data_IF_059017592426
#
_entry.id   IF_059017592426
#
_cell.length_a   1.000
_cell.length_b   1.000
_cell.length_c   1.000
_cell.angle_alpha   90.00
_cell.angle_beta   90.00
_cell.angle_gamma   90.00
#
_symmetry.space_group_name_H-M   'P 1'
#
loop_
_entity.id
_entity.type
_entity.pdbx_description
1 polymer ?
#
# COMPACT_ATOMS: atom_id res chain seq x y z
N UNK A 1 4.27 -69.34 9.55
CA UNK A 1 3.02 -69.80 8.73
C UNK A 1 2.55 -70.71 8.69
N UNK A 2 3.82 -71.52 8.21
CA UNK A 2 3.80 -72.92 7.49
C UNK A 2 3.31 -74.18 8.23
N UNK A 3 3.46 -74.22 9.42
CA UNK A 3 3.23 -75.34 10.59
C UNK A 3 1.69 -75.33 11.38
N UNK A 4 1.24 -74.04 11.06
CA UNK A 4 0.05 -74.77 11.61
C UNK A 4 -1.32 -75.13 10.39
N UNK A 5 -0.82 -75.59 9.14
CA UNK A 5 -1.65 -75.60 8.28
C UNK A 5 -1.66 -77.47 8.22
N UNK A 6 -0.75 -78.19 8.73
CA UNK A 6 -0.22 -79.44 8.49
C UNK A 6 -1.39 -80.68 9.50
N UNK A 7 -1.63 -79.43 10.48
CA UNK A 7 -2.23 -80.34 11.30
C UNK A 7 -3.68 -80.86 11.46
N UNK A 8 -4.59 -80.25 10.34
CA UNK A 8 -5.80 -80.43 10.01
C UNK A 8 -6.18 -81.44 8.98
N UNK A 9 -5.04 -81.88 8.33
CA UNK A 9 -5.25 -82.51 7.72
C UNK A 9 -5.08 -84.08 7.62
N UNK A 10 -5.11 -84.70 9.18
CA UNK A 10 -4.76 -85.63 9.51
C UNK A 10 -5.78 -86.76 10.46
N UNK A 11 -6.80 -85.60 10.67
CA UNK A 11 -8.48 -86.41 11.36
C UNK A 11 -9.52 -86.64 9.97
N UNK A 12 -9.10 -86.65 8.53
CA UNK A 12 -10.15 -87.15 7.86
C UNK A 12 -9.93 -88.29 7.33
N UNK A 13 -8.71 -88.97 7.38
CA UNK A 13 -8.30 -90.43 6.29
C UNK A 13 -8.40 -91.76 7.43
N UNK A 14 -8.70 -91.47 8.66
CA UNK A 14 -8.45 -92.51 8.86
C UNK A 14 -10.36 -93.27 9.70
N UNK A 15 -11.41 -92.66 8.99
CA UNK A 15 -12.66 -93.47 9.41
C UNK A 15 -13.40 -94.48 8.08
N UNK A 16 -12.68 -94.16 7.19
CA UNK A 16 -13.42 -95.17 5.60
C UNK A 16 -12.62 -96.05 5.54
N UNK A 17 -12.72 -97.27 6.17
CA UNK A 17 -12.78 -98.87 6.13
C UNK A 17 -12.70 -99.61 7.30
N UNK A 18 -14.18 -100.21 6.93
CA UNK A 18 -14.45 -100.78 8.11
C UNK A 18 -15.94 -101.05 8.72
N UNK A 19 -16.69 -101.53 6.90
CA UNK A 19 -18.15 -102.09 7.13
C UNK A 19 -18.83 -102.47 5.73
N UNK A 20 -18.51 -103.59 5.52
CA UNK A 20 -18.79 -104.65 4.40
C UNK A 20 -19.34 -105.94 5.32
N UNK A 21 -20.42 -105.60 5.15
CA UNK A 21 -21.44 -107.07 5.13
C UNK A 21 -22.81 -106.64 7.10
N UNK A 22 -23.21 -106.50 5.74
CA UNK A 22 -24.87 -106.86 6.21
C UNK A 22 -25.37 -106.64 7.65
N UNK A 23 -26.20 -106.29 8.13
CA UNK A 23 -27.62 -106.66 9.05
C UNK A 23 -27.58 -105.56 10.91
N UNK A 24 -28.21 -104.49 11.25
CA UNK A 24 -28.45 -104.31 11.82
C UNK A 24 -27.78 -102.77 12.03
N UNK A 25 -27.92 -102.00 11.92
CA UNK A 25 -27.58 -100.47 12.63
C UNK A 25 -28.74 -99.42 12.51
N UNK A 26 -29.73 -99.71 13.40
CA UNK A 26 -31.26 -98.98 14.03
C UNK A 26 -30.94 -98.10 15.07
N UNK A 27 -29.70 -98.33 15.79
CA UNK A 27 -29.65 -97.80 17.17
C UNK A 27 -28.63 -96.43 17.13
N UNK A 28 -27.95 -95.88 15.62
CA UNK A 28 -27.00 -94.66 15.88
C UNK A 28 -27.22 -93.70 15.12
N UNK A 29 -28.06 -93.53 14.76
CA UNK A 29 -28.90 -92.52 14.32
C UNK A 29 -29.50 -91.89 15.10
N UNK A 30 -29.60 -92.02 16.51
CA UNK A 30 -30.24 -90.92 17.66
C UNK A 30 -28.63 -90.04 18.05
N UNK A 31 -27.83 -91.07 18.36
CA UNK A 31 -26.47 -90.35 19.30
C UNK A 31 -25.73 -88.94 18.19
N UNK A 32 -25.80 -89.20 17.17
CA UNK A 32 -25.69 -88.30 15.84
C UNK A 32 -25.82 -86.88 16.32
N UNK A 33 -27.51 -86.94 16.25
CA UNK A 33 -28.09 -85.57 16.34
C UNK A 33 -28.24 -85.72 17.85
N UNK A 34 -27.92 -85.99 18.75
CA UNK A 34 -27.31 -85.69 20.26
C UNK A 34 -26.62 -84.82 20.64
N UNK A 35 -25.19 -85.04 19.98
CA UNK A 35 -24.40 -84.57 19.84
C UNK A 35 -24.14 -83.23 18.95
N UNK A 36 -24.87 -83.02 18.07
CA UNK A 36 -25.09 -82.20 17.11
C UNK A 36 -25.91 -80.75 17.64
N UNK A 37 -26.97 -81.50 18.51
CA UNK A 37 -27.90 -80.63 19.44
C UNK A 37 -27.16 -79.86 20.34
N UNK A 38 -26.28 -80.77 20.62
CA UNK A 38 -25.19 -80.18 22.44
C UNK A 38 -24.07 -79.20 21.38
N UNK A 39 -23.91 -79.58 20.15
CA UNK A 39 -22.62 -78.85 19.64
C UNK A 39 -23.23 -77.34 19.25
N UNK A 40 -24.81 -77.17 19.08
CA UNK A 40 -25.62 -76.36 18.48
C UNK A 40 -25.45 -75.26 19.52
N UNK A 41 -26.09 -75.84 19.87
CA UNK A 41 -26.56 -75.47 22.16
C UNK A 41 -25.14 -74.65 22.57
N UNK A 42 -24.39 -75.33 22.39
CA UNK A 42 -22.63 -74.70 22.98
C UNK A 42 -22.17 -73.75 21.98
N UNK A 43 -22.19 -73.32 20.81
CA UNK A 43 -21.66 -72.28 19.86
C UNK A 43 -23.32 -71.47 19.93
N UNK A 44 -24.42 -71.70 19.87
CA UNK A 44 -25.24 -70.39 20.12
C UNK A 44 -24.99 -70.11 21.90
N UNK A 45 -24.65 -70.83 22.72
CA UNK A 45 -24.37 -70.40 24.19
C UNK A 45 -23.16 -69.24 24.07
N UNK A 46 -22.17 -69.65 23.55
CA UNK A 46 -21.07 -68.98 23.14
C UNK A 46 -21.44 -67.15 22.36
N UNK A 47 -22.19 -67.94 21.41
CA UNK A 47 -22.49 -66.36 20.55
C UNK A 47 -23.51 -65.28 21.34
N UNK A 48 -24.17 -66.03 22.29
CA UNK A 48 -25.06 -65.22 23.34
C UNK A 48 -24.36 -64.44 24.06
N UNK A 49 -23.07 -65.33 24.38
CA UNK A 49 -21.78 -64.69 25.50
C UNK A 49 -21.32 -63.52 24.95
N UNK A 50 -21.04 -63.73 23.61
CA UNK A 50 -20.45 -62.67 22.66
C UNK A 50 -21.00 -61.86 22.48
N UNK A 51 -22.19 -61.78 22.31
CA UNK A 51 -23.35 -60.91 22.11
C UNK A 51 -23.21 -59.89 23.24
N UNK A 52 -23.29 -60.31 24.69
CA UNK A 52 -23.44 -59.75 26.41
C UNK A 52 -22.60 -59.45 26.35
N UNK A 53 -21.11 -59.69 26.19
CA UNK A 53 -19.58 -58.99 25.86
C UNK A 53 -19.36 -57.74 25.20
N UNK A 54 -20.15 -57.91 23.83
CA UNK A 54 -19.55 -56.72 22.85
C UNK A 54 -21.02 -55.49 23.38
N UNK A 55 -22.21 -55.94 24.08
CA UNK A 55 -22.97 -54.67 24.42
C UNK A 55 -22.54 -53.94 25.39
N UNK A 56 -21.96 -54.79 26.58
CA UNK A 56 -21.65 -54.22 27.82
C UNK A 56 -19.87 -53.30 27.30
N UNK A 57 -19.19 -53.90 26.33
CA UNK A 57 -18.37 -53.46 25.79
C UNK A 57 -18.87 -51.44 25.26
N UNK A 58 -19.75 -51.69 24.65
CA UNK A 58 -20.34 -50.90 23.28
C UNK A 58 -21.41 -49.96 25.04
N UNK A 59 -21.45 -50.42 26.05
CA UNK A 59 -22.66 -49.53 26.94
C UNK A 59 -21.15 -48.96 27.47
N UNK A 60 -19.78 -49.26 28.13
CA UNK A 60 -18.77 -49.15 28.63
C UNK A 60 -18.30 -47.32 28.17
N UNK A 61 -18.26 -48.27 26.33
CA UNK A 61 -17.55 -46.38 25.70
C UNK A 61 -18.62 -45.95 25.64
N UNK A 62 -19.99 -45.57 25.72
CA UNK A 62 -20.99 -44.92 25.95
C UNK A 62 -20.89 -43.99 27.17
N UNK A 63 -21.16 -44.94 28.13
CA UNK A 63 -20.90 -43.75 29.75
C UNK A 63 -19.19 -43.32 29.30
N UNK A 64 -18.46 -43.58 29.01
CA UNK A 64 -17.16 -43.22 28.95
C UNK A 64 -17.31 -42.09 27.76
N UNK A 65 -17.63 -41.75 27.00
CA UNK A 65 -18.14 -40.95 26.18
C UNK A 65 -19.13 -39.62 26.44
N UNK A 66 -19.96 -40.51 27.39
CA UNK A 66 -20.96 -39.60 28.23
C UNK A 66 -20.39 -38.78 29.12
N UNK A 67 -19.55 -39.61 30.01
CA UNK A 67 -18.57 -38.96 31.11
C UNK A 67 -17.43 -37.82 30.74
N UNK A 68 -16.96 -37.99 29.43
CA UNK A 68 -16.29 -37.35 28.66
C UNK A 68 -16.92 -35.71 28.56
N UNK A 69 -17.77 -36.08 27.63
CA UNK A 69 -18.14 -35.11 27.06
C UNK A 69 -19.07 -33.92 28.21
N UNK A 70 -19.24 -34.57 29.38
CA UNK A 70 -19.68 -33.97 30.58
C UNK A 70 -18.76 -32.84 31.00
N UNK A 71 -17.45 -34.04 31.30
CA UNK A 71 -16.15 -33.16 31.78
C UNK A 71 -16.14 -31.82 31.51
N UNK A 72 -15.94 -32.65 29.89
CA UNK A 72 -15.39 -30.82 29.18
C UNK A 72 -16.53 -30.01 28.74
N UNK A 73 -17.96 -30.13 28.82
CA UNK A 73 -19.13 -29.17 28.72
C UNK A 73 -18.74 -28.27 30.41
N UNK A 74 -18.54 -29.14 31.35
CA UNK A 74 -18.35 -28.70 32.58
C UNK A 74 -17.48 -27.33 33.06
N UNK A 75 -16.53 -28.02 31.98
CA UNK A 75 -14.53 -27.53 31.83
C UNK A 75 -14.98 -25.84 31.12
N UNK A 76 -15.80 -25.98 30.30
CA UNK A 76 -16.07 -24.84 28.84
C UNK A 76 -16.94 -23.85 30.06
N UNK A 77 -18.32 -24.58 29.91
CA UNK A 77 -19.15 -23.51 30.93
C UNK A 77 -18.68 -23.05 31.78
N UNK A 78 -17.47 -23.32 32.53
CA UNK A 78 -17.28 -22.60 34.37
C UNK A 78 -16.60 -21.24 33.74
N UNK A 79 -15.55 -21.53 32.20
CA UNK A 79 -14.39 -20.68 31.66
C UNK A 79 -15.58 -19.65 31.14
N UNK A 80 -16.76 -19.41 31.14
CA UNK A 80 -17.30 -18.81 29.78
C UNK A 80 -18.90 -18.26 30.83
N UNK A 81 -18.99 -18.57 32.31
CA UNK A 81 -19.65 -18.90 32.75
C UNK A 81 -20.46 -17.23 33.00
N UNK A 82 -19.07 -16.04 33.36
CA UNK A 82 -19.32 -14.52 33.92
C UNK A 82 -19.71 -13.64 32.54
N UNK A 83 -19.53 -14.27 31.21
CA UNK A 83 -20.05 -13.66 29.70
C UNK A 83 -18.67 -12.66 29.32
N UNK A 84 -17.77 -13.19 30.03
CA UNK A 84 -16.46 -12.28 29.63
C UNK A 84 -15.50 -13.05 28.76
N UNK A 85 -14.23 -12.50 28.13
CA UNK A 85 -13.87 -12.84 27.17
C UNK A 85 -12.68 -14.04 27.88
N UNK A 86 -12.51 -15.27 27.56
CA UNK A 86 -11.56 -15.97 28.13
C UNK A 86 -10.29 -15.63 28.21
N UNK A 87 -10.04 -16.12 29.59
CA UNK A 87 -8.00 -16.16 30.24
C UNK A 87 -7.46 -15.93 29.04
N UNK A 88 -6.05 -15.11 29.11
CA UNK A 88 -5.39 -15.41 28.11
C UNK A 88 -5.35 -15.00 26.29
N UNK A 89 -6.50 -14.26 26.37
CA UNK A 89 -6.65 -13.58 25.02
C UNK A 89 -5.94 -12.10 24.84
N UNK A 90 -4.78 -12.18 24.14
CA UNK A 90 -4.60 -11.25 24.04
C UNK A 90 -4.82 -10.67 22.61
N UNK A 91 -4.66 -8.91 22.12
CA UNK A 91 -4.80 -8.40 20.93
C UNK A 91 -3.61 -7.27 20.94
N UNK A 92 -3.10 -7.34 19.39
CA UNK A 92 -1.56 -6.71 19.35
C UNK A 92 -0.66 -5.77 20.78
N UNK A 93 -0.56 -6.75 21.51
CA UNK A 93 0.11 -6.41 22.90
C UNK A 93 -1.11 -6.28 24.10
N UNK A 94 -2.25 -5.67 24.07
CA UNK A 94 -2.95 -5.81 24.70
C UNK A 94 -3.99 -7.01 25.62
N UNK A 95 -3.57 -7.53 26.67
CA UNK A 95 -5.11 -8.39 27.32
C UNK A 95 -6.30 -7.81 27.24
N UNK A 96 -6.68 -8.61 26.49
CA UNK A 96 -8.15 -8.70 26.63
C UNK A 96 -8.76 -9.96 27.62
N UNK A 97 -8.24 -10.53 27.86
CA UNK A 97 -8.98 -11.53 28.33
C UNK A 97 -9.50 -11.59 29.87
N UNK A 98 -10.86 -11.95 30.28
CA UNK A 98 -11.23 -11.25 31.40
C UNK A 98 -12.09 -10.07 31.47
N UNK A 99 -12.04 -10.00 30.30
CA UNK A 99 -12.91 -8.42 30.19
C UNK A 99 -13.81 -8.57 29.53
N UNK A 100 -15.33 -8.06 29.97
CA UNK A 100 -16.43 -7.65 29.41
C UNK A 100 -16.34 -7.51 27.58
N UNK A 101 -17.29 -7.17 26.99
CA UNK A 101 -17.06 -7.33 25.39
C UNK A 101 -16.89 -5.80 25.46
N UNK A 102 -17.74 -4.76 26.14
CA UNK A 102 -17.57 -3.38 26.25
C UNK A 102 -15.91 -2.81 26.38
N UNK A 103 -15.67 -3.51 27.49
CA UNK A 103 -14.48 -3.27 28.46
C UNK A 103 -13.14 -3.50 27.11
N UNK A 104 -13.31 -4.79 26.74
CA UNK A 104 -12.44 -5.16 25.74
C UNK A 104 -12.52 -4.33 24.21
N UNK A 105 -13.96 -3.98 23.98
CA UNK A 105 -13.74 -2.68 22.90
C UNK A 105 -12.84 -1.15 23.23
N UNK A 106 -13.00 -0.49 24.50
CA UNK A 106 -12.94 0.49 24.97
C UNK A 106 -10.90 0.42 24.66
N UNK A 107 -10.65 -0.45 25.59
CA UNK A 107 -9.18 -1.12 25.25
C UNK A 107 -8.86 -1.13 23.97
N UNK A 108 -8.90 -1.68 23.30
CA UNK A 108 -8.68 -1.97 22.01
C UNK A 108 -8.78 -0.46 20.79
N UNK A 109 -9.91 0.39 20.82
CA UNK A 109 -10.21 1.22 20.63
C UNK A 109 -8.64 2.29 20.80
N UNK A 110 -9.05 2.83 21.78
CA UNK A 110 -7.81 2.80 22.64
C UNK A 110 -6.67 3.20 22.37
N UNK A 111 -5.72 1.98 22.49
CA UNK A 111 -4.59 1.21 22.32
C UNK A 111 -4.08 1.60 20.45
N UNK A 112 -5.45 1.33 19.62
CA UNK A 112 -5.15 1.15 18.48
C UNK A 112 -5.36 2.61 17.77
N UNK A 113 -6.38 3.77 18.51
CA UNK A 113 -5.86 5.36 18.39
C UNK A 113 -4.42 5.87 18.50
N UNK A 114 -3.65 5.13 19.93
CA UNK A 114 -2.85 5.92 20.06
C UNK A 114 -1.53 5.15 18.84
N UNK A 115 -1.38 3.65 18.10
CA UNK A 115 -0.79 3.35 17.26
C UNK A 115 -0.91 4.24 16.34
N UNK A 116 -1.92 4.53 15.55
CA UNK A 116 -3.03 4.76 14.45
C UNK A 116 -2.33 6.52 14.30
N UNK A 117 -2.44 7.25 15.44
CA UNK A 117 -1.09 8.51 15.64
C UNK A 117 -0.10 8.46 15.51
N UNK A 118 0.48 7.44 15.29
CA UNK A 118 2.23 6.88 14.85
C UNK A 118 2.32 7.35 13.67
N UNK A 119 3.84 8.16 13.03
CA UNK A 119 4.11 8.20 12.10
C UNK A 119 4.45 7.06 11.05
N UNK A 120 4.07 7.14 9.99
CA UNK A 120 4.22 5.65 8.85
C UNK A 120 5.70 6.50 7.78
N UNK A 121 6.75 6.07 7.42
CA UNK A 121 7.23 6.49 6.41
C UNK A 121 7.28 6.17 5.12
N UNK A 122 7.18 7.22 4.25
CA UNK A 122 6.75 6.96 2.64
C UNK A 122 7.92 7.28 2.39
N UNK A 123 8.71 6.09 1.36
CA UNK A 123 9.80 6.51 0.19
C UNK A 123 9.72 6.22 -0.47
N UNK A 124 10.82 6.72 -1.71
CA UNK A 124 11.01 5.87 -3.12
C UNK A 124 12.61 6.57 -3.27
N UNK A 125 13.48 5.68 -3.50
CA UNK A 125 14.91 6.04 -3.56
C UNK A 125 15.30 6.31 -2.14
N UNK A 126 16.20 7.32 -2.73
CA UNK A 126 16.24 8.06 -0.97
C UNK A 126 15.69 9.23 -0.85
N UNK A 127 14.27 9.28 -1.52
CA UNK A 127 13.43 10.32 -1.27
C UNK A 127 12.24 9.88 -0.06
N UNK A 128 12.02 10.56 1.26
CA UNK A 128 11.51 10.39 2.24
C UNK A 128 10.28 11.28 2.55
N UNK A 129 8.99 11.02 2.93
CA UNK A 129 8.26 11.94 4.04
C UNK A 129 7.46 11.39 5.01
N UNK A 130 6.70 11.44 5.59
CA UNK A 130 6.40 11.04 6.64
C UNK A 130 4.17 11.60 6.57
N UNK A 131 3.54 10.25 7.01
CA UNK A 131 1.92 11.04 7.36
C UNK A 131 1.80 10.05 8.58
N UNK A 132 0.57 10.41 9.53
CA UNK A 132 -0.46 9.88 10.83
C UNK A 132 -0.25 8.48 9.75
N UNK A 133 -0.67 7.36 10.20
CA UNK A 133 -1.29 5.87 9.92
C UNK A 133 -3.08 6.19 9.93
N UNK A 134 -3.30 6.93 10.84
CA UNK A 134 -4.71 7.34 10.84
C UNK A 134 -5.21 8.39 9.28
N UNK A 135 -4.54 8.73 9.08
CA UNK A 135 -4.13 10.09 7.96
C UNK A 135 -3.98 9.57 6.87
N UNK A 136 -3.83 7.94 6.48
CA UNK A 136 -3.66 7.66 5.67
C UNK A 136 -5.11 6.68 5.30
N UNK A 137 -5.53 6.65 6.47
CA UNK A 137 -7.17 5.82 6.26
C UNK A 137 -7.02 4.79 6.73
N UNK A 138 -6.35 4.25 7.97
CA UNK A 138 -6.07 2.95 8.31
C UNK A 138 -7.24 3.18 9.65
N UNK A 139 -8.29 2.15 9.74
CA UNK A 139 -8.83 2.18 10.84
C UNK A 139 -9.00 0.73 11.54
N UNK A 140 -9.65 0.99 13.12
CA UNK A 140 -9.63 -0.55 13.90
C UNK A 140 -11.09 -1.08 13.27
N UNK A 141 -11.45 -2.38 13.56
CA UNK A 141 -12.64 -2.72 13.63
C UNK A 141 -12.57 -3.21 14.63
N UNK A 142 -12.92 -2.95 15.79
CA UNK A 142 -12.92 -3.25 17.51
C UNK A 142 -14.32 -3.97 17.61
N UNK A 143 -15.00 -3.94 16.84
CA UNK A 143 -16.30 -4.85 17.51
C UNK A 143 -16.36 -6.11 17.02
N UNK A 144 -15.53 -6.39 15.74
CA UNK A 144 -15.25 -7.52 14.68
C UNK A 144 -13.97 -8.08 15.48
N UNK A 145 -13.53 -7.58 16.34
CA UNK A 145 -12.06 -8.48 17.01
C UNK A 145 -12.84 -8.52 17.96
N UNK A 146 -13.80 -7.60 18.74
CA UNK A 146 -14.29 -8.39 20.11
C UNK A 146 -14.66 -9.50 19.63
N UNK A 147 -15.90 -9.63 18.29
CA UNK A 147 -16.62 -10.57 18.18
C UNK A 147 -15.92 -11.75 18.20
N UNK A 148 -14.04 -11.71 17.53
CA UNK A 148 -13.73 -13.23 17.30
C UNK A 148 -13.03 -13.64 18.62
N UNK A 149 -12.74 -12.67 19.62
CA UNK A 149 -12.04 -13.17 20.91
C UNK A 149 -13.01 -13.51 21.97
N UNK A 150 -14.46 -13.15 22.11
CA UNK A 150 -15.57 -13.42 22.57
C UNK A 150 -15.65 -14.61 21.89
N UNK A 151 -15.80 -15.34 20.59
CA UNK A 151 -16.42 -16.93 19.98
C UNK A 151 -15.16 -17.79 20.30
N UNK A 152 -14.09 -17.85 20.94
CA UNK A 152 -13.44 -18.54 21.89
C UNK A 152 -13.76 -19.08 23.46
N UNK A 153 -13.84 -20.06 23.09
CA UNK A 153 -14.79 -21.01 24.10
C UNK A 153 -16.59 -21.70 24.03
N UNK A 154 -16.92 -20.97 22.91
CA UNK A 154 -18.50 -20.29 22.59
C UNK A 154 -18.85 -21.05 21.52
N UNK A 155 -17.92 -20.80 20.71
CA UNK A 155 -18.26 -21.57 19.04
C UNK A 155 -17.64 -22.79 18.59
N UNK A 156 -18.43 -23.68 17.64
CA UNK A 156 -17.66 -24.48 17.50
C UNK A 156 -18.30 -26.47 18.31
N UNK A 157 -17.33 -26.81 17.90
CA UNK A 157 -17.61 -28.42 18.42
C UNK A 157 -17.46 -28.57 19.83
N UNK A 158 -17.52 -29.23 20.98
CA UNK A 158 -16.94 -29.27 22.55
C UNK A 158 -15.54 -29.70 22.19
N UNK A 159 -15.13 -30.21 21.48
CA UNK A 159 -13.46 -30.45 21.85
C UNK A 159 -12.64 -28.79 21.12
N UNK A 160 -13.32 -28.14 19.81
CA UNK A 160 -13.06 -26.72 20.00
C UNK A 160 -13.23 -26.38 21.26
N UNK A 161 -14.15 -25.97 21.61
CA UNK A 161 -14.54 -25.08 22.56
C UNK A 161 -13.72 -25.57 23.43
N UNK A 162 -13.29 -26.55 24.17
CA UNK A 162 -12.25 -27.25 25.19
C UNK A 162 -10.64 -26.94 25.05
N UNK A 163 -10.89 -26.89 23.47
CA UNK A 163 -9.01 -26.44 22.98
C UNK A 163 -9.16 -25.01 23.56
N UNK A 164 -10.32 -23.94 23.26
CA UNK A 164 -9.76 -23.02 23.10
C UNK A 164 -9.38 -22.58 24.48
N UNK A 165 -10.58 -23.18 25.42
CA UNK A 165 -10.33 -23.01 27.25
C UNK A 165 -8.99 -23.24 27.52
N UNK A 166 -8.67 -24.67 26.85
CA UNK A 166 -7.26 -25.40 27.62
C UNK A 166 -6.06 -24.59 27.40
N UNK A 167 -5.69 -24.02 25.89
CA UNK A 167 -5.27 -22.72 25.73
C UNK A 167 -4.73 -21.71 26.30
N UNK A 168 -3.85 -21.77 27.16
CA UNK A 168 -3.23 -20.57 27.75
C UNK A 168 -3.31 -19.00 27.49
N UNK A 169 -2.80 -19.01 26.07
CA UNK A 169 -2.92 -17.74 25.30
C UNK A 169 -3.23 -17.41 23.84
N UNK A 170 -4.41 -16.81 23.61
CA UNK A 170 -4.44 -16.56 22.14
C UNK A 170 -3.95 -15.29 22.06
N UNK A 171 -3.44 -15.29 20.74
CA UNK A 171 -3.14 -14.08 20.17
C UNK A 171 -3.91 -13.82 18.97
N UNK A 172 -4.45 -12.57 19.07
CA UNK A 172 -5.51 -12.26 17.85
C UNK A 172 -5.02 -10.78 17.26
N UNK A 173 -4.76 -10.77 16.22
CA UNK A 173 -4.87 -9.61 15.41
C UNK A 173 -6.03 -8.61 15.05
N UNK A 174 -6.03 -7.26 15.35
CA UNK A 174 -6.60 -6.03 15.41
C UNK A 174 -7.84 -5.87 13.81
N UNK A 175 -8.70 -6.75 13.18
CA UNK A 175 -9.47 -6.17 12.53
C UNK A 175 -9.15 -4.66 11.94
N UNK A 176 -8.63 -4.20 10.68
CA UNK A 176 -8.54 -3.01 10.06
C UNK A 176 -9.88 -2.83 8.81
N UNK A 177 -9.94 -1.33 8.70
CA UNK A 177 -10.80 -0.93 7.57
C UNK A 177 -9.80 0.06 6.94
N UNK A 178 -9.53 0.26 6.02
CA UNK A 178 -9.18 1.29 4.89
C UNK A 178 -9.75 1.60 3.82
N UNK A 179 -9.75 2.92 4.50
CA UNK A 179 -10.16 4.30 3.52
C UNK A 179 -9.60 4.69 2.10
N UNK A 180 -9.52 3.74 0.66
CA UNK A 180 -8.54 4.38 -0.36
C UNK A 180 -8.85 5.68 -0.44
N UNK A 181 -10.05 6.66 -0.44
CA UNK A 181 -10.16 7.85 -1.25
C UNK A 181 -9.18 8.75 -0.14
N UNK A 182 -9.53 8.67 1.28
CA UNK A 182 -8.42 9.17 2.16
C UNK A 182 -6.80 9.18 2.31
N UNK A 183 -6.80 7.49 1.84
CA UNK A 183 -5.31 7.32 1.84
C UNK A 183 -4.51 8.15 0.45
N UNK A 184 -5.64 8.41 -0.78
CA UNK A 184 -4.69 8.59 -2.36
C UNK A 184 -4.50 10.36 -2.10
N UNK A 185 -5.73 10.80 -0.82
CA UNK A 185 -5.27 12.33 -0.40
C UNK A 185 -4.70 12.65 -0.14
N UNK A 186 -4.75 12.02 0.77
CA UNK A 186 -3.02 12.38 2.00
C UNK A 186 -1.86 11.65 1.02
N UNK A 187 -1.78 10.74 0.77
CA UNK A 187 -0.47 9.95 -0.12
C UNK A 187 0.43 11.28 -0.86
N UNK A 188 -0.75 11.73 -1.95
CA UNK A 188 -0.62 13.18 -3.06
C UNK A 188 0.27 14.18 -1.82
N UNK A 189 -0.84 14.32 -1.11
CA UNK A 189 -0.03 15.83 -0.05
C UNK A 189 0.94 15.34 0.64
N UNK A 190 1.53 14.58 0.98
CA UNK A 190 2.49 14.25 1.87
C UNK A 190 3.56 13.98 0.74
N UNK A 191 3.41 13.90 -0.76
CA UNK A 191 4.38 13.18 -1.53
C UNK A 191 4.62 14.38 -2.34
N UNK A 192 4.24 14.91 -2.52
CA UNK A 192 3.91 16.65 -3.21
C UNK A 192 5.21 16.86 -3.48
N UNK A 193 6.12 17.20 -2.75
CA UNK A 193 7.70 17.31 -3.13
C UNK A 193 8.32 16.44 -3.70
N UNK A 194 7.91 14.83 -3.60
CA UNK A 194 8.78 13.70 -4.50
C UNK A 194 7.83 13.49 -5.55
N UNK A 195 6.83 13.42 -5.52
CA UNK A 195 6.07 13.14 -6.94
C UNK A 195 5.84 14.43 -7.64
N UNK A 196 6.78 14.63 -8.45
CA UNK A 196 6.52 15.73 -9.65
C UNK A 196 7.06 15.55 -10.81
N UNK A 197 6.86 16.12 -12.20
CA UNK A 197 7.25 16.13 -13.29
C UNK A 197 8.75 16.29 -12.95
N UNK A 198 9.55 15.16 -14.41
CA UNK A 198 11.17 15.26 -14.50
C UNK A 198 11.60 17.07 -14.55
N UNK A 199 12.47 17.56 -14.09
CA UNK A 199 12.87 19.24 -14.42
C UNK A 199 14.31 18.59 -15.11
N UNK A 200 14.36 19.21 -16.46
CA UNK A 200 15.47 19.38 -17.09
C UNK A 200 16.78 19.94 -16.05
N UNK A 201 18.13 19.56 -16.72
CA UNK A 201 19.50 20.23 -15.87
C UNK A 201 19.26 21.93 -16.63
N UNK A 202 19.83 22.78 -16.09
CA UNK A 202 19.71 24.00 -16.00
C UNK A 202 21.37 24.69 -15.92
N UNK A 203 21.77 25.35 -16.70
CA UNK A 203 22.89 26.29 -16.05
C UNK A 203 22.08 27.92 -15.71
N UNK A 204 23.13 27.92 -14.81
CA UNK A 204 22.71 29.82 -14.11
C UNK A 204 24.53 30.34 -14.34
N UNK A 205 24.49 31.59 -14.76
CA UNK A 205 26.11 32.20 -14.55
C UNK A 205 26.03 33.11 -13.33
N UNK A 206 27.00 32.85 -12.71
CA UNK A 206 27.82 33.23 -11.68
C UNK A 206 28.61 34.22 -11.57
N UNK A 207 29.17 35.21 -11.21
CA UNK A 207 30.32 35.65 -10.69
C UNK A 207 30.86 35.07 -12.00
N UNK A 208 30.71 35.46 -13.74
CA UNK A 208 31.22 34.94 -15.11
C UNK A 208 31.20 33.76 -15.04
N UNK A 209 31.05 32.77 -14.04
CA UNK A 209 31.52 31.09 -14.61
C UNK A 209 29.82 31.09 -14.68
N UNK A 210 29.69 29.87 -15.55
CA UNK A 210 28.57 28.71 -15.60
C UNK A 210 28.66 28.08 -14.41
N UNK A 211 27.64 27.52 -14.01
CA UNK A 211 27.07 26.71 -12.71
C UNK A 211 25.93 26.13 -13.28
N UNK A 212 26.05 24.54 -13.18
CA UNK A 212 25.63 23.48 -13.87
C UNK A 212 24.39 23.04 -12.62
N UNK A 213 23.05 23.75 -12.54
CA UNK A 213 22.00 23.12 -11.81
C UNK A 213 21.61 21.47 -12.41
N UNK A 214 21.70 20.83 -11.48
CA UNK A 214 21.33 19.50 -11.68
C UNK A 214 19.99 19.17 -11.94
N UNK A 215 19.69 18.22 -13.03
CA UNK A 215 18.29 17.41 -13.20
C UNK A 215 17.66 17.13 -11.99
N UNK A 216 16.58 17.01 -12.30
CA UNK A 216 15.15 15.86 -10.95
C UNK A 216 14.68 14.64 -11.56
N UNK A 217 14.67 14.00 -11.29
CA UNK A 217 13.94 12.21 -11.61
C UNK A 217 12.96 12.81 -11.13
N UNK A 218 11.74 12.67 -12.21
CA UNK A 218 10.21 12.72 -11.65
C UNK A 218 9.86 11.35 -11.41
N UNK A 219 8.53 11.12 -10.72
CA UNK A 219 8.54 10.16 -10.57
C UNK A 219 6.05 10.50 -10.45
N UNK A 220 6.15 9.26 -11.41
CA UNK A 220 4.46 9.50 -10.99
C UNK A 220 3.91 8.32 -10.23
N UNK A 221 2.88 8.55 -9.17
CA UNK A 221 2.44 7.57 -8.71
C UNK A 221 1.27 6.70 -9.05
N UNK A 222 2.04 5.18 -8.68
CA UNK A 222 0.72 4.29 -8.81
C UNK A 222 0.16 3.97 -7.49
N UNK A 223 -1.29 4.37 -6.95
CA UNK A 223 -1.91 4.47 -6.08
C UNK A 223 -2.30 3.45 -5.56
N UNK A 224 -2.47 2.39 -6.70
CA UNK A 224 -3.34 1.17 -6.40
C UNK A 224 -2.08 0.07 -5.64
N UNK A 225 -0.92 -0.05 -6.42
CA UNK A 225 -0.03 -0.52 -5.65
C UNK A 225 0.50 0.19 -4.19
N UNK A 226 0.54 1.84 -3.97
CA UNK A 226 0.66 2.53 -2.87
C UNK A 226 0.24 2.23 -1.70
N UNK A 227 -1.49 2.00 -2.36
CA UNK A 227 -2.27 1.31 -1.16
C UNK A 227 -1.82 0.22 -1.08
N UNK A 228 -1.49 -0.69 -1.84
CA UNK A 228 -1.50 -2.18 -1.15
C UNK A 228 -0.01 -2.53 -0.33
N UNK A 229 0.97 -1.71 -0.72
CA UNK A 229 2.05 -1.50 0.18
C UNK A 229 1.52 -0.70 1.50
N UNK A 230 1.07 0.17 2.05
CA UNK A 230 0.71 0.68 2.90
C UNK A 230 -0.06 -0.27 3.54
N UNK A 231 -1.33 -0.67 3.40
CA UNK A 231 -1.66 -2.01 4.09
C UNK A 231 -1.05 -3.08 4.37
N UNK A 232 -0.47 -3.58 3.78
CA UNK A 232 0.83 -4.83 4.28
C UNK A 232 1.99 -4.14 5.23
N UNK A 233 2.29 -2.92 5.24
CA UNK A 233 2.92 -2.31 6.31
C UNK A 233 2.50 -2.18 7.46
N UNK A 234 1.14 -1.52 7.57
CA UNK A 234 -0.04 -1.81 8.53
C UNK A 234 0.18 -2.81 9.13
N UNK A 235 -0.20 -4.23 8.25
CA UNK A 235 -0.75 -5.43 9.20
C UNK A 235 0.62 -5.93 9.67
N UNK A 236 1.96 -5.73 8.99
CA UNK A 236 3.33 -6.07 9.51
C UNK A 236 3.23 -5.60 10.69
N UNK A 237 2.90 -4.48 10.94
CA UNK A 237 3.48 -3.51 12.53
C UNK A 237 5.13 -2.69 11.83
N UNK A 238 4.87 -2.73 10.16
CA UNK A 238 6.13 -1.67 9.71
C UNK A 238 5.87 -0.26 9.77
N UNK A 239 6.97 0.64 10.24
CA UNK A 239 7.07 2.06 10.43
C UNK A 239 7.64 2.39 9.33
N UNK A 240 7.66 2.18 7.94
CA UNK A 240 7.94 2.31 6.57
C UNK A 240 7.06 1.69 5.70
N UNK A 241 6.64 1.89 4.61
CA UNK A 241 6.31 1.86 3.10
C UNK A 241 6.48 2.27 2.08
N UNK A 242 7.07 1.83 0.85
CA UNK A 242 7.24 2.11 -0.31
C UNK A 242 6.60 2.54 -1.26
N UNK A 243 6.54 3.83 -1.62
CA UNK A 243 5.42 4.17 -3.33
C UNK A 243 6.19 3.80 -4.27
N UNK A 244 4.98 3.10 -4.66
CA UNK A 244 4.80 2.29 -6.33
C UNK A 244 5.06 3.32 -6.83
N UNK A 245 6.15 3.86 -8.04
CA UNK A 245 6.51 4.72 -9.06
C UNK A 245 6.62 4.43 -10.21
N UNK A 246 6.72 5.46 -11.01
CA UNK A 246 7.26 4.92 -12.60
C UNK A 246 7.96 6.32 -12.86
N UNK A 247 9.02 6.05 -12.74
CA UNK A 247 9.91 6.97 -13.10
C UNK A 247 10.24 7.74 -14.32
N UNK A 248 10.38 9.19 -14.27
CA UNK A 248 10.29 9.70 -15.83
C UNK A 248 11.50 10.53 -15.51
N UNK A 249 12.85 10.46 -16.80
CA UNK A 249 14.32 11.14 -16.65
C UNK A 249 14.00 11.87 -17.39
N UNK A 250 14.20 13.07 -16.62
CA UNK A 250 14.79 14.25 -17.24
C UNK A 250 15.48 14.53 -18.95
N UNK A 251 14.84 15.10 -19.94
CA UNK A 251 15.17 14.76 -21.27
C UNK A 251 16.50 15.82 -21.48
N UNK A 252 16.96 16.51 -20.90
CA UNK A 252 18.03 16.68 -20.55
C UNK A 252 19.27 16.72 -19.03
N UNK A 253 20.30 16.70 -19.49
CA UNK A 253 20.93 15.80 -17.84
C UNK A 253 22.48 17.01 -18.24
N UNK A 254 22.68 16.84 -16.80
CA UNK A 254 23.85 17.84 -16.29
C UNK A 254 24.76 17.43 -17.18
N UNK A 255 25.24 16.28 -18.04
CA UNK A 255 25.97 16.48 -18.77
C UNK A 255 25.77 17.27 -20.17
N UNK A 256 24.64 17.07 -20.59
CA UNK A 256 24.28 17.95 -21.62
C UNK A 256 24.97 19.90 -21.29
N UNK A 257 24.38 20.01 -19.81
CA UNK A 257 24.31 21.40 -19.58
C UNK A 257 25.83 21.95 -19.28
N UNK A 258 27.09 21.15 -18.99
CA UNK A 258 28.56 20.11 -18.63
C UNK A 258 29.40 21.69 -20.25
N UNK A 259 28.18 21.15 -21.41
CA UNK A 259 28.85 21.55 -22.51
C UNK A 259 29.00 23.26 -22.65
N UNK A 260 27.63 24.05 -21.98
CA UNK A 260 27.52 25.33 -21.98
C UNK A 260 28.76 26.10 -21.60
N UNK A 261 29.69 26.91 -21.82
CA UNK A 261 31.36 27.27 -21.80
C UNK A 261 31.04 28.60 -21.80
N UNK A 262 30.53 29.10 -22.92
CA UNK A 262 30.89 30.38 -23.62
C UNK A 262 29.57 30.92 -23.96
N UNK A 263 30.31 32.58 -23.87
CA UNK A 263 29.02 33.67 -24.44
C UNK A 263 29.20 33.92 -25.52
N UNK A 264 27.70 33.59 -26.30
CA UNK A 264 27.48 33.28 -27.99
C UNK A 264 26.97 35.07 -28.25
N UNK A 265 26.63 35.92 -27.56
CA UNK A 265 26.12 37.04 -27.67
C UNK A 265 25.80 37.85 -26.57
N UNK A 266 26.10 39.03 -26.78
CA UNK A 266 25.63 40.10 -25.11
C UNK A 266 25.21 41.54 -25.95
N UNK A 267 24.47 42.18 -25.53
CA UNK A 267 23.94 43.58 -25.78
C UNK A 267 23.36 43.84 -24.69
N UNK A 268 23.82 45.63 -24.46
CA UNK A 268 23.55 46.30 -23.50
C UNK A 268 22.70 47.75 -24.11
N UNK A 269 21.71 47.82 -22.92
CA UNK A 269 20.94 49.09 -23.37
C UNK A 269 20.61 49.81 -22.07
N UNK A 270 20.89 51.07 -21.88
CA UNK A 270 20.80 51.94 -20.28
C UNK A 270 19.28 52.49 -20.43
N UNK A 271 18.75 52.61 -18.73
CA UNK A 271 17.78 53.07 -18.31
C UNK A 271 17.80 53.80 -17.11
N UNK A 272 19.27 54.01 -16.98
CA UNK A 272 19.74 54.87 -15.29
C UNK A 272 18.89 56.38 -15.63
N UNK A 273 18.59 57.06 -16.50
CA UNK A 273 18.12 58.34 -16.52
C UNK A 273 16.57 58.01 -16.43
N UNK A 274 15.94 57.01 -16.49
CA UNK A 274 13.98 57.14 -16.45
C UNK A 274 13.74 57.22 -15.58
N UNK A 275 12.34 57.34 -15.37
CA UNK A 275 11.30 57.41 -14.21
C UNK A 275 11.49 56.14 -13.63
N UNK A 276 11.58 56.42 -11.86
CA UNK A 276 11.44 55.37 -10.90
C UNK A 276 10.62 54.14 -11.45
N UNK A 277 9.09 54.34 -12.06
CA UNK A 277 8.43 52.86 -12.34
C UNK A 277 8.61 52.62 -13.64
N UNK A 278 9.23 53.68 -14.54
CA UNK A 278 10.21 52.37 -15.36
C UNK A 278 11.48 51.91 -15.26
N UNK A 279 12.16 51.98 -14.03
CA UNK A 279 13.06 51.50 -13.92
C UNK A 279 12.70 50.05 -13.16
N UNK A 280 11.73 50.11 -12.42
CA UNK A 280 11.01 48.92 -11.48
C UNK A 280 10.92 47.88 -12.73
N UNK A 281 9.77 48.51 -13.81
CA UNK A 281 9.47 47.59 -14.87
C UNK A 281 10.72 46.81 -15.69
N UNK A 282 11.96 47.67 -16.45
CA UNK A 282 12.97 46.93 -16.73
C UNK A 282 13.85 45.85 -16.13
N UNK A 283 13.65 45.99 -14.75
CA UNK A 283 14.70 45.82 -13.76
C UNK A 283 13.77 44.10 -13.69
N UNK A 284 12.57 44.30 -12.91
CA UNK A 284 11.24 43.24 -12.80
C UNK A 284 11.64 42.00 -14.53
N UNK A 285 11.40 42.27 -15.57
CA UNK A 285 11.27 42.20 -16.77
C UNK A 285 12.40 41.12 -17.01
N UNK A 286 13.97 42.27 -17.06
CA UNK A 286 14.97 41.35 -16.77
C UNK A 286 15.29 40.33 -16.12
N UNK A 287 14.61 40.89 -14.81
CA UNK A 287 14.87 39.22 -14.02
C UNK A 287 13.96 38.04 -14.21
N UNK A 288 12.89 38.69 -14.75
CA UNK A 288 11.98 37.09 -15.32
C UNK A 288 12.71 36.26 -16.15
N UNK A 289 13.71 37.22 -16.89
CA UNK A 289 13.95 36.31 -18.06
C UNK A 289 15.59 35.90 -18.00
N UNK A 290 15.76 36.49 -16.78
CA UNK A 290 17.22 36.04 -16.62
C UNK A 290 17.81 34.60 -15.87
N UNK A 291 17.77 33.54 -16.50
CA UNK A 291 18.23 32.05 -16.38
C UNK A 291 17.16 31.07 -17.08
N UNK A 292 16.34 31.69 -17.92
CA UNK A 292 15.47 31.24 -19.29
C UNK A 292 16.71 30.16 -19.89
N UNK A 293 15.59 28.87 -20.08
CA UNK A 293 16.45 28.10 -21.10
C UNK A 293 16.19 27.68 -21.97
N UNK A 294 16.68 27.66 -23.10
CA UNK A 294 16.14 27.42 -24.34
C UNK A 294 17.09 26.26 -25.29
N UNK A 295 15.86 25.04 -24.92
CA UNK A 295 16.47 23.49 -25.83
C UNK A 295 16.40 23.64 -26.88
N UNK A 296 17.15 22.57 -28.00
CA UNK A 296 17.11 22.72 -28.83
C UNK A 296 15.73 22.12 -29.31
N UNK A 297 15.97 23.04 -30.62
CA UNK A 297 14.00 23.24 -31.05
C UNK A 297 12.85 23.95 -30.28
N UNK A 298 13.39 24.44 -29.30
CA UNK A 298 12.37 25.06 -28.75
C UNK A 298 12.00 26.56 -28.89
N UNK A 299 11.49 27.39 -28.77
CA UNK A 299 11.14 28.87 -28.56
C UNK A 299 10.52 29.24 -27.29
N UNK A 300 11.46 30.68 -26.86
CA UNK A 300 11.48 31.14 -25.73
C UNK A 300 10.50 32.78 -25.93
N UNK A 301 9.21 32.35 -25.78
CA UNK A 301 8.26 33.71 -26.04
C UNK A 301 8.88 34.91 -24.61
N UNK A 302 9.08 36.07 -24.90
CA UNK A 302 9.45 36.99 -24.46
C UNK A 302 7.80 37.38 -23.37
N UNK A 303 7.19 37.42 -24.29
CA UNK A 303 5.70 37.64 -23.99
C UNK A 303 5.54 37.58 -22.76
N UNK A 304 5.07 36.18 -23.04
CA UNK A 304 4.90 34.86 -21.61
C UNK A 304 5.35 34.87 -20.82
N UNK A 305 7.05 34.95 -20.70
CA UNK A 305 8.16 35.24 -19.67
C UNK A 305 8.12 36.40 -18.94
N UNK A 306 7.26 37.35 -19.49
CA UNK A 306 7.37 38.76 -18.62
C UNK A 306 6.14 38.92 -17.86
N UNK A 307 4.89 38.42 -18.64
CA UNK A 307 3.74 38.86 -18.15
C UNK A 307 3.11 38.39 -17.16
N UNK A 308 2.20 38.24 -16.99
CA UNK A 308 0.75 39.69 -16.80
C UNK A 308 1.54 40.87 -16.05
N UNK A 309 1.29 42.14 -16.96
CA UNK A 309 1.84 43.30 -16.54
C UNK A 309 0.56 44.12 -15.42
N UNK A 310 1.04 43.35 -13.87
CA UNK A 310 -0.01 43.81 -13.15
C UNK A 310 0.73 44.18 -11.82
N UNK A 311 0.17 45.19 -10.96
CA UNK A 311 0.79 45.36 -9.61
C UNK A 311 1.09 43.80 -8.65
N UNK A 312 0.67 43.11 -8.80
CA UNK A 312 0.90 41.77 -7.95
C UNK A 312 1.75 40.86 -8.54
N UNK A 313 2.19 41.23 -9.71
CA UNK A 313 3.49 40.42 -10.63
C UNK A 313 4.46 41.61 -10.79
N UNK A 314 4.50 42.49 -9.82
CA UNK A 314 5.90 43.56 -9.19
C UNK A 314 6.24 44.52 -10.65
N UNK A 315 4.94 44.79 -11.36
CA UNK A 315 4.87 46.26 -11.93
C UNK A 315 4.34 47.56 -11.72
N UNK A 316 4.87 48.20 -12.13
CA UNK A 316 4.83 49.62 -11.71
C UNK A 316 4.10 50.61 -13.10
N UNK A 317 2.98 51.27 -12.60
CA UNK A 317 2.64 52.69 -13.70
C UNK A 317 3.51 53.30 -14.30
N UNK A 318 3.94 53.32 -15.36
CA UNK A 318 4.62 53.90 -16.37
C UNK A 318 4.16 54.29 -17.76
N UNK A 319 4.98 55.42 -18.62
CA UNK A 319 4.46 55.86 -19.53
C UNK A 319 5.33 54.21 -20.77
N UNK A 320 4.00 54.42 -21.71
CA UNK A 320 3.61 53.52 -22.71
C UNK A 320 3.53 54.10 -24.20
N UNK A 321 3.80 53.77 -24.94
CA UNK A 321 2.89 54.32 -26.76
C UNK A 321 1.62 52.90 -26.74
N UNK A 322 0.84 53.76 -26.26
CA UNK A 322 -0.18 53.15 -27.27
C UNK A 322 -1.35 54.42 -28.44
N UNK A 323 -1.36 53.30 -29.35
CA UNK A 323 -2.29 54.36 -30.53
C UNK A 323 -2.17 55.74 -30.43
N UNK A 324 0.10 55.90 -31.13
CA UNK A 324 0.29 56.85 -31.14
C UNK A 324 0.60 58.28 -29.71
N UNK A 325 -0.44 57.78 -28.69
CA UNK A 325 0.07 58.68 -28.02
C UNK A 325 0.87 58.01 -26.29
N UNK A 326 1.22 58.61 -25.47
CA UNK A 326 1.93 58.24 -24.49
C UNK A 326 1.12 58.09 -23.12
N UNK A 327 1.02 56.71 -22.89
CA UNK A 327 -0.01 56.60 -21.33
C UNK A 327 0.55 55.52 -20.10
N UNK A 328 -0.27 55.63 -19.44
CA UNK A 328 0.70 55.05 -18.20
C UNK A 328 -0.15 53.47 -17.73
N UNK A 329 0.53 53.19 -17.82
CA UNK A 329 0.09 51.32 -17.80
C UNK A 329 1.73 50.47 -16.99
N UNK A 330 0.54 49.61 -16.61
CA UNK A 330 1.63 48.82 -15.40
C UNK A 330 2.59 47.91 -16.59
N UNK A 331 3.87 47.88 -16.08
CA UNK A 331 5.66 46.88 -17.23
C UNK A 331 5.49 48.28 -18.56
N UNK A 332 5.13 49.56 -18.54
CA UNK A 332 5.56 50.62 -19.17
C UNK A 332 7.23 50.73 -19.64
N UNK A 333 7.75 50.60 -20.30
CA UNK A 333 9.38 50.29 -20.79
C UNK A 333 10.12 49.20 -20.28
N UNK A 334 9.37 47.73 -20.59
CA UNK A 334 9.10 47.12 -20.88
C UNK A 334 9.47 46.12 -22.14
N UNK A 335 8.98 46.93 -23.67
CA UNK A 335 10.07 46.96 -24.27
C UNK A 335 11.20 46.70 -24.87
N UNK A 336 12.13 47.32 -23.80
CA UNK A 336 13.55 47.91 -23.53
C UNK A 336 14.13 46.62 -23.42
N UNK A 337 13.43 45.66 -22.59
CA UNK A 337 14.43 44.15 -22.20
C UNK A 337 14.17 43.55 -23.18
N UNK A 338 12.85 43.75 -24.07
CA UNK A 338 12.84 42.49 -25.36
C UNK A 338 13.56 43.27 -26.57
N UNK A 339 13.94 44.53 -26.82
CA UNK A 339 14.92 44.86 -27.67
C UNK A 339 16.36 44.47 -27.37
N UNK A 340 16.71 44.76 -25.64
CA UNK A 340 17.87 44.46 -25.35
C UNK A 340 18.33 42.87 -25.15
N UNK A 341 17.07 42.06 -25.40
CA UNK A 341 17.66 40.74 -25.68
C UNK A 341 17.49 40.12 -27.45
N UNK A 342 16.82 40.52 -27.77
CA UNK A 342 16.51 40.09 -29.15
C UNK A 342 17.97 41.05 -30.17
N UNK A 343 18.89 42.15 -29.42
CA UNK A 343 19.93 42.43 -29.83
C UNK A 343 20.76 40.84 -29.43
N UNK A 344 21.10 40.85 -28.43
CA UNK A 344 21.98 39.78 -27.86
C UNK A 344 22.01 38.44 -28.71
N UNK A 345 20.26 38.23 -29.08
CA UNK A 345 20.67 36.22 -29.36
C UNK A 345 20.48 36.49 -30.85
N UNK A 346 20.63 37.97 -31.46
CA UNK A 346 20.64 37.89 -33.37
C UNK A 346 22.41 37.70 -33.01
N UNK A 347 22.75 38.29 -32.14
CA UNK A 347 24.57 38.18 -31.97
C UNK A 347 25.04 36.89 -31.95
N UNK A 348 23.70 35.89 -30.82
CA UNK A 348 23.98 34.70 -30.85
C UNK A 348 24.01 33.66 -32.09
N UNK A 349 23.50 34.31 -33.24
CA UNK A 349 22.86 33.61 -34.71
C UNK A 349 21.75 32.42 -34.14
N UNK A 350 21.26 33.16 -32.90
CA UNK A 350 19.88 32.53 -32.95
C UNK A 350 18.80 32.55 -33.53
N UNK A 351 17.65 31.31 -34.27
CA UNK A 351 16.61 31.50 -35.19
C UNK A 351 15.52 33.05 -34.33
N UNK A 352 15.24 33.65 -34.80
CA UNK A 352 14.30 34.48 -34.46
C UNK A 352 12.82 34.11 -35.36
N UNK A 353 11.77 34.03 -34.54
CA UNK A 353 10.51 33.19 -35.00
C UNK A 353 9.74 34.60 -35.28
N UNK A 354 9.79 35.50 -34.28
CA UNK A 354 8.82 36.47 -34.42
C UNK A 354 9.38 37.82 -33.88
N UNK A 355 9.04 38.98 -34.77
CA UNK A 355 9.37 40.24 -34.26
C UNK A 355 8.67 41.30 -34.50
N UNK A 356 8.22 42.23 -33.64
CA UNK A 356 7.27 43.58 -33.61
C UNK A 356 8.29 44.56 -33.61
N UNK A 357 8.57 45.48 -34.80
CA UNK A 357 8.81 46.89 -34.85
C UNK A 357 7.94 47.94 -33.68
N UNK A 358 8.21 48.91 -32.75
CA UNK A 358 7.59 49.47 -32.12
C UNK A 358 7.00 50.30 -33.60
N UNK A 359 5.78 51.06 -33.18
CA UNK A 359 5.17 52.04 -34.07
C UNK A 359 5.82 53.69 -33.86
N UNK A 360 5.99 53.93 -33.06
CA UNK A 360 7.06 55.24 -32.80
C UNK A 360 8.59 54.50 -32.37
N UNK A 361 9.58 55.93 -32.66
CA UNK A 361 11.18 55.59 -32.92
C UNK A 361 10.90 55.92 -31.35
N UNK A 362 12.10 54.46 -31.13
CA UNK A 362 12.93 54.76 -29.93
C UNK A 362 14.37 54.87 -29.94
N UNK A 363 15.08 55.36 -28.69
CA UNK A 363 16.00 56.01 -28.95
C UNK A 363 17.11 55.52 -27.74
N UNK A 364 16.75 54.03 -27.20
CA UNK A 364 17.75 53.48 -26.77
C UNK A 364 18.54 52.88 -27.30
N UNK A 365 18.24 51.98 -28.50
CA UNK A 365 18.74 51.45 -29.86
C UNK A 365 18.90 52.18 -31.46
N UNK A 366 19.52 51.79 -32.31
CA UNK A 366 19.92 52.25 -33.36
C UNK A 366 18.29 51.98 -34.31
N UNK A 367 17.84 52.78 -35.23
CA UNK A 367 16.64 52.39 -35.70
C UNK A 367 16.39 51.11 -36.60
N UNK A 368 15.73 50.41 -36.57
CA UNK A 368 15.26 49.00 -37.27
C UNK A 368 16.04 47.73 -36.00
N UNK A 369 16.62 48.38 -34.85
CA UNK A 369 17.36 46.93 -34.02
C UNK A 369 16.33 46.91 -32.47
N UNK A 370 15.13 47.21 -32.36
CA UNK A 370 14.00 47.52 -31.81
C UNK A 370 13.51 46.06 -31.90
N UNK A 371 12.87 45.33 -30.69
CA UNK A 371 11.39 44.17 -30.91
C UNK A 371 11.20 44.94 -29.90
N UNK A 372 9.87 45.51 -30.21
CA UNK A 372 8.16 45.94 -29.23
C UNK A 372 7.77 43.85 -28.62
N UNK A 373 7.34 44.65 -27.33
CA UNK A 373 5.92 43.90 -27.04
C UNK A 373 4.63 43.97 -27.11
N UNK A 374 3.75 43.60 -27.78
CA UNK A 374 2.29 44.16 -27.93
C UNK A 374 1.31 42.92 -26.44
N UNK A 375 0.90 43.71 -26.13
CA UNK A 375 -0.24 42.89 -25.14
C UNK A 375 -1.09 42.08 -25.55
N UNK A 376 -1.34 41.44 -26.68
CA UNK A 376 -2.20 40.61 -28.31
C UNK A 376 -1.52 39.84 -28.49
N UNK A 377 -0.09 39.25 -28.38
CA UNK A 377 0.94 38.43 -29.30
C UNK A 377 1.52 38.04 -28.46
#
# INVERSE_FOLDING_TARGET
>A
KAIRRQRQMCIRDSCIRYCDSSDHCDGWNNGSRIFDDVRMNLERKKEETMKKKIIIAVAVIVILAAGGTFYLNHKVSSAVKDGKIIKGVSCEGISIGGMTRSEAKDAIESHMKEIHQEKITLYVDDERSSAKIEDLGAFAEADKTVEEAYALGRSGSIFTKYSDVKEKKHKLSVYRKYDKAKCEKNVKKATKKIVSEPRNASVKRKDGKFVVIKEKTGYTLNMNETFANFKKAVEAEKHQFELDVVKKKAKYTSKDMAEIKDVLGTYTTEYGGSPYGRKVNVANGASKINGSMVYPGETLSVYKTVSPFTKENGYALAGSYENGQTVQTYGGGICQVSTTLYNAVIRAELKIVERFPHSMTVHYVPRSADAAIAGTH
#
